data_IF_565644091685
#
_entry.id   IF_565644091685
#
_cell.length_a   1.000
_cell.length_b   1.000
_cell.length_c   1.000
_cell.angle_alpha   90.00
_cell.angle_beta   90.00
_cell.angle_gamma   90.00
#
_symmetry.space_group_name_H-M   'P 1'
#
loop_
_entity.id
_entity.type
_entity.pdbx_description
1 polymer ?
#
# COMPACT_ATOMS: atom_id res chain seq x y z
N UNK A 1 12.70 -13.91 -4.75
CA UNK A 1 12.30 -13.11 -3.61
C UNK A 1 11.27 -11.31 -4.19
N UNK A 2 10.54 -11.15 -3.42
CA UNK A 2 9.72 -9.74 -4.32
C UNK A 2 9.30 -9.17 -2.90
N UNK A 3 10.16 -7.87 -2.96
CA UNK A 3 10.22 -6.78 -1.89
C UNK A 3 9.23 -6.07 -1.85
N UNK A 4 7.97 -5.60 -0.94
CA UNK A 4 7.05 -4.63 -0.79
C UNK A 4 7.50 -3.83 0.12
N UNK A 5 7.20 -2.18 -0.38
CA UNK A 5 7.71 -1.37 0.56
C UNK A 5 6.10 -0.70 0.69
N UNK A 6 5.64 -0.21 1.89
CA UNK A 6 4.68 0.77 2.09
C UNK A 6 5.28 1.91 2.73
N UNK A 7 5.17 3.38 2.24
CA UNK A 7 5.86 4.56 3.43
C UNK A 7 4.90 6.02 2.40
N UNK A 8 5.05 7.28 3.16
CA UNK A 8 4.18 8.44 3.51
C UNK A 8 4.78 9.09 2.53
N UNK A 9 4.27 9.79 1.65
CA UNK A 9 4.91 11.23 1.19
C UNK A 9 5.12 12.36 1.85
N UNK A 10 4.54 12.39 3.58
CA UNK A 10 4.50 13.81 4.40
C UNK A 10 5.69 13.41 5.39
N UNK A 11 6.59 12.10 5.13
CA UNK A 11 7.52 11.45 6.16
C UNK A 11 8.62 11.26 5.41
N UNK A 12 8.76 10.66 4.37
CA UNK A 12 10.27 10.50 3.34
C UNK A 12 9.47 10.87 1.86
N UNK A 13 10.80 11.02 1.01
CA UNK A 13 11.08 10.83 0.02
C UNK A 13 10.29 9.00 -0.68
N UNK A 14 10.38 8.73 -2.04
CA UNK A 14 10.13 7.17 -2.33
C UNK A 14 11.35 6.56 -2.09
N UNK A 15 11.41 5.31 -2.04
CA UNK A 15 12.21 4.44 -1.58
C UNK A 15 13.32 4.25 -3.05
N UNK A 16 14.37 3.77 -2.88
CA UNK A 16 14.89 2.52 -4.01
C UNK A 16 13.79 1.92 -3.92
N UNK A 17 13.52 1.22 -5.22
CA UNK A 17 12.69 0.34 -5.80
C UNK A 17 12.05 0.23 -7.45
N UNK A 18 12.36 -0.66 -7.87
CA UNK A 18 12.61 -1.15 -9.56
C UNK A 18 10.69 -0.33 -10.19
N UNK A 19 9.74 -0.38 -8.89
CA UNK A 19 8.56 0.53 -9.52
C UNK A 19 8.22 1.40 -8.32
N UNK A 20 7.74 2.18 -8.05
CA UNK A 20 7.05 3.08 -7.44
C UNK A 20 5.52 3.12 -7.55
N UNK A 21 4.39 3.37 -7.02
CA UNK A 21 3.51 3.70 -7.05
C UNK A 21 2.82 4.62 -6.24
N UNK A 22 2.49 6.06 -7.25
CA UNK A 22 1.89 7.05 -6.21
C UNK A 22 0.22 6.84 -6.08
N UNK A 23 -0.17 6.46 -4.91
CA UNK A 23 -1.97 6.39 -5.03
C UNK A 23 -2.47 7.69 -4.24
N UNK A 24 -1.94 8.42 -4.11
CA UNK A 24 -2.34 9.89 -3.38
C UNK A 24 -3.42 10.53 -4.31
N UNK A 25 -3.25 10.76 -5.51
CA UNK A 25 -4.41 10.99 -6.78
C UNK A 25 -5.17 9.85 -6.94
N UNK A 26 -4.69 8.40 -7.12
CA UNK A 26 -5.29 7.35 -8.19
C UNK A 26 -6.47 6.99 -6.81
N UNK A 27 -6.25 6.63 -5.53
CA UNK A 27 -7.76 6.33 -4.68
C UNK A 27 -7.77 7.22 -3.93
N UNK A 28 -9.60 7.25 -3.98
CA UNK A 28 -10.10 8.29 -3.16
C UNK A 28 -9.62 7.77 -1.36
N UNK A 29 -9.64 9.15 -0.96
CA UNK A 29 -9.06 9.11 1.29
C UNK A 29 -10.57 8.38 1.52
N UNK A 30 -9.69 6.97 2.30
CA UNK A 30 -10.62 6.60 3.30
C UNK A 30 -11.03 6.65 4.07
N UNK A 31 -10.21 7.94 4.79
CA UNK A 31 -10.72 8.91 5.92
C UNK A 31 -11.78 9.11 6.28
N UNK A 32 -12.90 9.57 5.03
CA UNK A 32 -14.33 9.79 4.80
C UNK A 32 -14.96 8.97 5.41
N UNK A 33 -14.55 7.57 5.75
CA UNK A 33 -14.68 6.54 6.44
C UNK A 33 -14.75 6.95 7.86
N UNK A 34 -15.71 7.64 9.05
CA UNK A 34 -15.46 8.53 10.45
C UNK A 34 -15.10 6.84 11.29
N UNK A 35 -15.01 5.57 10.66
CA UNK A 35 -14.99 4.80 11.44
C UNK A 35 -13.38 3.76 11.60
N UNK A 36 -12.61 4.46 10.51
CA UNK A 36 -11.19 3.76 10.33
C UNK A 36 -9.82 4.61 10.89
N UNK A 37 -10.13 6.00 11.38
CA UNK A 37 -9.32 6.56 11.40
C UNK A 37 -7.97 6.48 12.43
N UNK A 38 -8.21 5.30 13.42
CA UNK A 38 -7.26 5.09 14.76
C UNK A 38 -6.51 4.14 14.24
N UNK A 39 -7.61 3.10 12.63
CA UNK A 39 -6.98 2.01 12.55
C UNK A 39 -5.71 1.96 11.32
N UNK A 40 -4.92 0.87 10.70
CA UNK A 40 -4.20 1.17 9.96
C UNK A 40 -4.11 -0.08 8.81
N UNK A 41 -3.09 -0.07 7.86
CA UNK A 41 -3.93 -1.18 6.73
C UNK A 41 -3.72 -2.43 6.86
N UNK A 42 -3.10 -3.19 8.10
CA UNK A 42 -3.21 -4.54 8.77
C UNK A 42 -4.43 -4.35 9.17
N UNK A 43 -5.17 -3.64 9.45
CA UNK A 43 -6.83 -4.02 10.04
C UNK A 43 -7.60 -4.21 8.90
N UNK A 44 -8.29 -5.21 8.66
CA UNK A 44 -9.18 -6.08 7.67
C UNK A 44 -10.41 -5.03 7.02
N UNK A 45 -10.55 -4.34 8.14
CA UNK A 45 -12.07 -3.11 7.84
C UNK A 45 -11.12 -2.21 6.89
N UNK A 46 -10.03 -1.70 7.23
CA UNK A 46 -9.01 -0.87 6.25
C UNK A 46 -8.79 -1.43 4.94
N UNK A 47 -8.27 -2.67 5.13
CA UNK A 47 -7.55 -3.15 3.67
C UNK A 47 -9.17 -3.52 2.73
N UNK A 48 -10.18 -3.23 3.47
CA UNK A 48 -11.56 -3.96 2.37
C UNK A 48 -12.21 -2.60 1.69
N UNK A 49 -12.31 -1.68 2.80
CA UNK A 49 -12.38 -0.11 2.50
C UNK A 49 -11.21 0.25 1.05
N UNK A 50 -10.09 0.04 1.32
CA UNK A 50 -8.80 0.02 0.18
C UNK A 50 -9.05 -0.52 -0.83
N UNK A 51 -9.73 -1.77 -0.94
CA UNK A 51 -9.90 -2.84 -1.81
C UNK A 51 -11.04 -2.49 -2.94
N UNK A 52 -11.98 -1.95 -2.19
CA UNK A 52 -13.58 -1.63 -2.68
C UNK A 52 -13.29 -0.21 -3.38
N UNK A 53 -12.24 0.71 -3.51
CA UNK A 53 -11.76 2.43 -3.92
C UNK A 53 -12.29 1.78 -5.01
N UNK A 54 -13.09 2.20 -6.25
CA UNK A 54 -12.17 2.65 -7.63
C UNK A 54 -10.99 2.37 -7.80
N UNK A 55 -10.04 1.32 -8.69
CA UNK A 55 -9.33 1.50 -9.46
C UNK A 55 -8.10 0.79 -8.37
N UNK A 56 -8.68 0.49 -7.32
CA UNK A 56 -7.71 -0.55 -6.50
C UNK A 56 -7.46 -1.59 -6.90
N UNK A 57 -8.37 -2.77 -7.05
CA UNK A 57 -8.94 -4.03 -8.03
C UNK A 57 -8.06 -4.32 -8.67
N UNK A 58 -8.09 -3.01 -9.82
CA UNK A 58 -6.75 -2.73 -11.38
C UNK A 58 -5.67 -2.75 -10.98
N UNK A 59 -5.07 -2.01 -9.97
CA UNK A 59 -3.74 -2.06 -9.38
C UNK A 59 -3.39 -2.67 -8.95
N UNK A 60 -3.78 -3.36 -8.02
CA UNK A 60 -3.70 -4.92 -7.46
C UNK A 60 -3.25 -5.52 -8.80
N UNK A 61 -4.15 -6.01 -9.64
CA UNK A 61 -3.85 -6.98 -10.64
C UNK A 61 -2.45 -6.92 -11.81
N UNK A 62 -2.29 -5.36 -11.89
CA UNK A 62 -1.02 -4.60 -12.86
C UNK A 62 0.02 -4.88 -11.55
N UNK A 63 0.36 -4.62 -10.66
CA UNK A 63 1.38 -4.67 -9.80
C UNK A 63 1.64 -6.06 -9.67
N UNK A 64 0.78 -7.04 -9.20
CA UNK A 64 0.54 -8.25 -9.43
C UNK A 64 1.57 -9.11 -10.73
N UNK A 65 0.81 -9.06 -11.51
CA UNK A 65 0.95 -9.15 -13.07
C UNK A 65 2.74 -8.53 -13.25
N UNK A 66 2.96 -7.61 -12.57
CA UNK A 66 4.54 -7.09 -12.58
C UNK A 66 5.24 -7.65 -12.16
N UNK A 67 4.76 -8.38 -10.80
CA UNK A 67 5.84 -8.65 -9.65
C UNK A 67 6.40 -10.31 -10.28
N UNK A 68 5.13 -10.91 -10.61
CA UNK A 68 5.35 -12.30 -11.24
C UNK A 68 6.01 -12.61 -12.54
N UNK A 69 5.81 -11.21 -13.31
CA UNK A 69 7.12 -11.69 -14.69
C UNK A 69 8.41 -11.54 -14.28
N UNK A 70 8.78 -11.55 -13.14
CA UNK A 70 10.42 -10.97 -12.59
C UNK A 70 10.89 -12.10 -11.53
N UNK A 71 12.00 -12.76 -11.86
CA UNK A 71 12.46 -13.16 -10.59
C UNK A 71 12.80 -12.48 -9.05
N UNK A 72 13.19 -11.62 -8.94
CA UNK A 72 13.36 -10.46 -7.84
C UNK A 72 12.80 -9.19 -8.16
N UNK A 73 12.08 -8.29 -7.54
CA UNK A 73 11.84 -7.10 -7.50
C UNK A 73 11.51 -6.23 -6.38
N UNK A 74 11.72 -4.78 -6.49
CA UNK A 74 11.24 -4.37 -5.32
C UNK A 74 10.10 -3.43 -5.25
N UNK A 75 9.28 -2.97 -4.93
CA UNK A 75 8.23 -2.68 -5.42
C UNK A 75 7.47 -1.30 -4.26
N UNK A 76 7.22 -0.19 -4.32
CA UNK A 76 7.43 0.60 -3.40
C UNK A 76 5.64 1.07 -3.77
N UNK A 77 5.21 1.41 -2.86
CA UNK A 77 2.92 2.13 -3.21
C UNK A 77 3.85 2.76 -1.67
N UNK A 78 3.37 4.40 -2.59
CA UNK A 78 2.75 5.64 -1.21
C UNK A 78 1.83 6.21 -1.42
N UNK A 79 1.70 6.72 0.12
CA UNK A 79 0.47 7.18 0.13
C UNK A 79 0.78 8.92 0.80
N UNK A 80 -0.34 9.86 1.35
CA UNK A 80 0.20 10.42 2.10
C UNK A 80 0.84 10.42 3.41
N UNK A 81 0.49 9.73 4.28
CA UNK A 81 1.08 9.27 5.61
C UNK A 81 1.53 8.19 5.72
N UNK A 82 1.33 7.28 4.64
CA UNK A 82 1.73 5.36 4.86
C UNK A 82 0.83 4.81 5.66
N UNK A 83 -0.01 4.91 6.88
CA UNK A 83 -0.84 4.48 7.24
C UNK A 83 -1.67 3.91 6.74
N UNK A 84 -2.66 4.30 5.95
CA UNK A 84 -4.03 3.72 5.56
C UNK A 84 -4.00 2.70 4.29
N UNK A 85 -4.08 3.55 2.88
CA UNK A 85 -3.77 3.26 1.52
C UNK A 85 -2.95 1.99 1.04
N UNK A 86 -1.73 2.96 1.69
CA UNK A 86 -0.15 2.15 1.18
C UNK A 86 0.04 0.50 1.74
N UNK A 87 -0.01 0.79 3.12
CA UNK A 87 0.18 -0.19 3.48
C UNK A 87 -1.09 -1.64 3.39
N UNK A 88 -2.26 -1.04 3.77
CA UNK A 88 -3.01 -2.03 3.20
C UNK A 88 -2.96 -2.45 1.50
N UNK A 89 -3.01 -1.65 0.61
CA UNK A 89 -2.49 -2.62 -1.02
C UNK A 89 -0.91 -3.39 -0.86
N UNK A 90 -0.09 -2.88 -0.06
CA UNK A 90 0.89 -3.75 -0.12
C UNK A 90 0.38 -4.98 0.86
N UNK A 91 -0.35 -5.28 1.93
CA UNK A 91 -0.53 -6.45 2.75
C UNK A 91 -1.59 -7.14 1.53
N UNK A 92 -2.60 -6.27 0.43
CA UNK A 92 -3.16 -7.32 0.04
C UNK A 92 -2.10 -7.77 -1.23
N UNK A 93 -1.38 -7.11 -1.93
CA UNK A 93 -0.91 -7.68 -3.32
C UNK A 93 0.26 -8.86 -2.55
N UNK A 94 0.62 -8.77 -1.13
CA UNK A 94 1.83 -9.73 -0.21
C UNK A 94 0.60 -11.07 -0.17
N UNK A 95 -0.47 -10.75 0.26
CA UNK A 95 -1.04 -11.78 0.15
C UNK A 95 -1.73 -12.55 -1.11
N UNK A 96 -1.67 -12.14 -2.11
CA UNK A 96 -2.04 -12.61 -3.32
C UNK A 96 -0.54 -13.63 -3.83
N UNK A 97 0.77 -12.54 -3.59
CA UNK A 97 1.58 -12.97 -4.09
C UNK A 97 2.28 -14.17 -3.42
N UNK A 98 2.15 -14.64 -2.18
CA UNK A 98 2.40 -15.98 -1.29
C UNK A 98 1.09 -16.80 -1.91
N UNK A 99 -0.20 -16.24 -2.08
CA UNK A 99 -1.03 -17.69 -2.37
C UNK A 99 -0.49 -18.19 -4.04
N UNK A 100 0.65 -17.48 -4.44
CA UNK A 100 1.21 -18.01 -6.12
C UNK A 100 2.72 -18.59 -5.79
N UNK A 101 2.78 -18.83 -4.40
CA UNK A 101 3.88 -19.33 -4.17
C UNK A 101 5.38 -18.68 -4.50
N UNK A 102 4.84 -17.04 -4.33
CA UNK A 102 6.36 -16.58 -4.29
C UNK A 102 6.78 -16.24 -2.84
N UNK A 103 8.21 -16.13 -2.88
CA UNK A 103 9.03 -15.24 -1.67
C UNK A 103 8.65 -14.00 -1.49
N UNK A 104 8.27 -13.39 -0.52
CA UNK A 104 7.60 -11.85 -0.20
C UNK A 104 8.00 -11.44 1.24
N UNK A 105 8.91 -10.28 1.14
CA UNK A 105 9.34 -9.67 2.24
C UNK A 105 8.52 -8.44 2.02
N UNK A 106 8.42 -7.78 3.39
CA UNK A 106 7.01 -6.83 3.40
C UNK A 106 7.38 -6.00 4.78
N UNK A 107 7.83 -4.59 3.86
CA UNK A 107 7.92 -3.66 5.16
C UNK A 107 7.18 -2.21 4.98
N UNK A 108 6.61 -1.81 6.29
CA UNK A 108 5.79 -0.68 6.22
C UNK A 108 6.48 0.60 7.33
N UNK A 109 6.94 1.39 6.76
CA UNK A 109 8.13 2.17 7.44
C UNK A 109 7.13 3.24 8.36
N UNK A 110 5.90 3.66 7.51
CA UNK A 110 4.97 4.68 8.64
C UNK A 110 3.93 4.19 8.73
N UNK A 111 3.45 3.17 9.09
CA UNK A 111 2.15 2.30 9.61
C UNK A 111 2.10 2.23 10.85
N UNK A 112 2.70 2.32 11.77
CA UNK A 112 3.31 2.80 12.82
C UNK A 112 2.74 4.44 13.94
N UNK A 113 2.82 5.07 12.59
CA UNK A 113 2.81 6.45 12.54
C UNK A 113 1.65 7.37 12.59
N UNK A 114 1.28 8.39 13.47
CA UNK A 114 -0.04 8.64 13.80
C UNK A 114 -0.30 9.44 12.39
N UNK A 115 -1.79 9.86 12.14
CA UNK A 115 -1.88 10.10 11.28
C UNK A 115 -1.61 11.77 10.64
N UNK A 116 -0.74 11.77 9.89
CA UNK A 116 -0.58 13.68 9.52
C UNK A 116 -1.94 14.24 9.22
N UNK A 117 -2.21 15.02 9.84
CA UNK A 117 -3.48 15.94 9.56
C UNK A 117 -2.57 17.34 8.63
N UNK A 118 -2.95 17.33 7.40
CA UNK A 118 -2.51 18.77 7.03
C UNK A 118 -3.71 19.57 7.84
N UNK A 119 -2.56 20.67 8.26
CA UNK A 119 -3.20 21.95 8.57
C UNK A 119 -3.54 22.85 7.65
N UNK A 120 -4.96 22.94 7.76
CA UNK A 120 -6.15 23.53 6.39
C UNK A 120 -5.56 25.32 6.01
#
# INVERSE_FOLDING_TARGET
MIRLISFGYLHSTPPLADRVEDVRAKLRDPARARNVLDLDGYHPRVQEIVRTTPGAEELLGELERYALSRSTATLAIGCAGGKHRACALIELLAGRLKARGRDVEVEHRHAHLPRVLKDS
#
